data_IF_108993717586
#
_entry.id   IF_108993717586
#
_cell.length_a   1.000
_cell.length_b   1.000
_cell.length_c   1.000
_cell.angle_alpha   90.00
_cell.angle_beta   90.00
_cell.angle_gamma   90.00
#
_symmetry.space_group_name_H-M   'P 1'
#
loop_
_entity.id
_entity.type
_entity.pdbx_description
1 polymer ?
#
# COMPACT_ATOMS: atom_id res chain seq x y z
N UNK A 1 22.35 -11.50 12.04
CA UNK A 1 21.34 -10.68 11.48
C UNK A 1 21.02 -10.18 13.21
N UNK A 2 21.20 -8.90 13.56
CA UNK A 2 20.73 -8.74 14.82
C UNK A 2 19.75 -7.41 14.54
N UNK A 3 18.49 -6.84 15.16
CA UNK A 3 17.41 -6.22 14.64
C UNK A 3 17.18 -5.11 16.12
N UNK A 4 17.16 -4.21 16.12
CA UNK A 4 16.98 -2.72 17.05
C UNK A 4 16.57 -1.73 16.67
N UNK A 5 16.37 -0.79 17.54
CA UNK A 5 16.18 0.82 17.06
C UNK A 5 14.95 0.97 16.57
N UNK A 6 14.07 0.68 16.81
CA UNK A 6 12.85 0.37 16.60
C UNK A 6 12.27 1.76 16.60
N UNK A 7 11.90 2.22 15.59
CA UNK A 7 11.21 3.68 15.07
C UNK A 7 9.94 3.22 14.59
N UNK A 8 8.68 4.46 14.90
CA UNK A 8 7.31 4.48 14.50
C UNK A 8 7.54 4.88 13.21
N UNK A 9 6.86 4.01 12.37
CA UNK A 9 6.95 4.35 10.74
C UNK A 9 5.37 5.06 10.52
N UNK A 10 4.17 4.07 10.85
CA UNK A 10 2.90 4.40 10.42
C UNK A 10 2.23 4.27 11.43
N UNK A 11 1.07 4.62 11.29
CA UNK A 11 -0.29 4.01 12.30
C UNK A 11 -1.54 3.83 11.57
N UNK A 12 -2.54 3.43 11.87
CA UNK A 12 -4.03 3.20 11.55
C UNK A 12 -4.35 5.16 10.98
N UNK A 13 -5.35 5.46 10.80
CA UNK A 13 -6.08 6.60 10.42
C UNK A 13 -7.54 6.26 10.55
N UNK A 14 -8.07 7.00 12.00
CA UNK A 14 -9.39 7.31 12.20
C UNK A 14 -9.87 7.94 11.40
N UNK A 15 -11.57 7.37 10.47
CA UNK A 15 -12.30 8.05 9.38
C UNK A 15 -11.63 7.49 8.09
N UNK A 16 -10.78 7.14 7.82
CA UNK A 16 -9.83 6.41 6.37
C UNK A 16 -9.81 5.16 6.13
N UNK A 17 -9.98 4.35 5.06
CA UNK A 17 -10.47 3.20 4.46
C UNK A 17 -9.02 2.03 5.65
N UNK A 18 -8.17 2.57 6.18
CA UNK A 18 -6.56 1.62 6.49
C UNK A 18 -7.06 2.15 8.79
N UNK A 19 -8.24 2.78 9.21
CA UNK A 19 -8.57 2.80 10.20
C UNK A 19 -8.11 2.07 11.29
N UNK A 20 -8.61 1.16 10.94
CA UNK A 20 -8.48 -0.35 12.19
C UNK A 20 -6.96 -0.81 12.56
N UNK A 21 -6.19 -0.86 11.52
CA UNK A 21 -5.57 -1.56 10.93
C UNK A 21 -4.16 -1.51 9.93
N UNK A 22 -3.19 -1.94 10.11
CA UNK A 22 -2.22 -1.66 8.98
C UNK A 22 -0.44 -2.48 9.02
N UNK A 23 -0.02 -3.07 7.48
CA UNK A 23 0.75 -3.48 7.84
C UNK A 23 1.66 -3.52 6.49
N UNK A 24 3.04 -4.23 6.36
CA UNK A 24 3.74 -3.99 5.42
C UNK A 24 3.46 -5.24 4.28
N UNK A 25 3.37 -4.66 3.10
CA UNK A 25 2.38 -5.72 1.70
C UNK A 25 3.90 -6.28 0.82
N UNK A 26 4.63 -5.29 0.29
CA UNK A 26 5.68 -5.72 -0.66
C UNK A 26 6.99 -5.56 -0.37
N UNK A 27 7.69 -5.91 -0.65
CA UNK A 27 9.38 -5.38 -0.86
C UNK A 27 9.15 -3.83 -1.13
N UNK A 28 9.66 -3.52 -0.49
CA UNK A 28 9.99 -1.97 -0.89
C UNK A 28 10.85 -1.69 -1.93
N UNK A 29 10.77 -1.06 -2.88
CA UNK A 29 10.90 -0.51 -4.36
C UNK A 29 11.95 0.63 -4.29
N UNK A 30 13.16 0.45 -4.88
CA UNK A 30 13.97 2.02 -4.78
C UNK A 30 13.78 2.59 -6.23
N UNK A 31 13.11 3.68 -6.04
CA UNK A 31 13.04 4.95 -7.03
C UNK A 31 13.85 6.02 -6.75
N UNK A 32 13.91 7.09 -8.13
CA UNK A 32 14.56 8.18 -7.75
C UNK A 32 13.96 8.94 -6.99
N UNK A 33 12.89 8.65 -6.14
CA UNK A 33 12.43 9.82 -5.35
C UNK A 33 12.05 9.22 -4.35
N UNK A 34 12.25 8.22 -3.49
CA UNK A 34 12.08 7.25 -2.29
C UNK A 34 12.45 5.58 -2.64
N UNK A 35 12.07 5.01 -1.06
CA UNK A 35 11.33 3.45 -1.38
C UNK A 35 10.04 3.99 -1.41
N UNK A 36 9.21 2.95 -2.46
CA UNK A 36 7.77 3.07 -2.42
C UNK A 36 7.66 1.25 -2.43
N UNK A 37 6.64 1.54 -1.24
CA UNK A 37 5.99 0.14 -1.03
C UNK A 37 4.01 0.23 -0.92
N UNK A 38 4.15 -0.86 -1.17
CA UNK A 38 2.13 -1.11 -1.02
C UNK A 38 2.17 -2.01 0.16
N UNK A 39 1.11 -1.11 0.95
CA UNK A 39 1.10 -1.60 2.31
C UNK A 39 -0.35 -2.46 2.03
N UNK A 40 -1.23 -2.94 3.48
CA UNK A 40 -2.45 -3.48 3.36
C UNK A 40 -3.22 -2.49 4.99
N UNK A 41 -4.08 -2.18 4.55
CA UNK A 41 -5.09 -1.12 5.20
C UNK A 41 -6.11 -2.35 5.98
N UNK A 42 -7.12 -2.75 6.45
CA UNK A 42 -8.22 -2.70 7.11
C UNK A 42 -8.87 -1.48 8.20
N UNK A 43 -10.53 -1.37 6.98
CA UNK A 43 -11.18 -0.81 8.29
C UNK A 43 -11.65 -1.41 9.10
N UNK A 44 -12.82 -0.41 10.47
CA UNK A 44 -13.93 -1.13 11.07
C UNK A 44 -14.41 -2.55 10.77
N UNK A 45 -14.83 -2.52 9.79
CA UNK A 45 -15.36 -3.51 9.04
C UNK A 45 -14.61 -4.97 8.50
N UNK A 46 -13.11 -4.28 9.44
CA UNK A 46 -12.28 -5.68 8.59
C UNK A 46 -12.19 -5.46 7.20
N UNK A 47 -12.71 -4.85 6.73
CA UNK A 47 -12.34 -4.40 5.18
C UNK A 47 -10.92 -4.25 4.87
N UNK A 48 -9.92 -5.55 4.19
CA UNK A 48 -8.77 -5.33 3.34
C UNK A 48 -8.46 -4.58 2.38
N UNK A 49 -7.93 -3.38 1.95
CA UNK A 49 -7.59 -2.93 0.78
C UNK A 49 -5.78 -2.74 0.73
N UNK A 50 -5.60 -2.68 -0.49
CA UNK A 50 -4.31 -2.09 -0.57
C UNK A 50 -3.78 -0.31 -0.61
N UNK A 51 -2.77 0.06 -0.53
CA UNK A 51 -2.65 1.38 -0.42
C UNK A 51 -0.99 1.38 -1.05
N UNK A 52 -0.77 2.83 -1.25
CA UNK A 52 0.99 3.22 -1.83
C UNK A 52 1.41 4.25 -0.51
N UNK A 53 2.92 3.52 -0.20
CA UNK A 53 3.68 4.80 0.70
C UNK A 53 4.83 4.62 -0.18
N UNK A 54 5.37 6.46 -0.49
CA UNK A 54 6.80 6.65 -0.59
C UNK A 54 7.95 7.31 0.95
N UNK A 55 8.49 6.05 1.16
CA UNK A 55 9.53 6.57 2.55
C UNK A 55 11.29 7.43 1.60
N UNK A 56 11.58 8.33 2.27
CA UNK A 56 12.86 8.99 2.30
C UNK A 56 13.69 7.34 2.00
N UNK A 57 14.63 7.79 0.87
CA UNK A 57 15.74 7.17 0.03
C UNK A 57 16.78 6.53 1.35
N UNK A 58 17.56 8.28 2.29
CA UNK A 58 18.22 7.87 2.92
C UNK A 58 18.08 7.71 4.68
N UNK A 59 16.84 8.02 4.76
CA UNK A 59 16.03 7.82 6.09
C UNK A 59 14.31 7.10 6.14
N UNK A 60 14.60 5.80 5.91
CA UNK A 60 13.57 4.93 5.23
C UNK A 60 11.95 4.98 6.23
N UNK A 61 12.42 5.39 7.84
CA UNK A 61 11.53 5.63 8.59
C UNK A 61 10.94 6.60 8.35
N UNK A 62 11.42 7.61 7.60
CA UNK A 62 10.08 9.07 7.27
C UNK A 62 9.30 8.93 6.06
N UNK A 63 7.92 8.76 6.03
CA UNK A 63 7.15 8.97 5.12
C UNK A 63 7.15 9.92 4.58
N UNK A 64 7.17 10.15 3.08
CA UNK A 64 7.40 11.28 2.10
C UNK A 64 6.07 11.46 1.94
N UNK A 65 5.05 10.34 1.44
CA UNK A 65 3.37 10.54 1.31
C UNK A 65 3.03 9.01 0.83
N UNK A 66 1.38 8.98 1.11
CA UNK A 66 1.02 8.03 1.60
C UNK A 66 -0.65 8.21 0.75
N UNK A 67 -0.97 6.81 0.52
CA UNK A 67 -2.54 7.41 -0.70
C UNK A 67 -3.52 7.43 0.46
N UNK A 68 -4.62 8.34 0.01
CA UNK A 68 -5.43 8.98 0.57
C UNK A 68 -6.53 7.94 0.80
N UNK A 69 -6.72 7.18 -1.06
CA UNK A 69 -7.18 5.78 -1.25
C UNK A 69 -6.65 5.04 -1.54
N UNK A 70 -7.75 3.54 -1.28
CA UNK A 70 -6.91 2.56 -1.49
C UNK A 70 -6.48 2.70 -3.14
N UNK A 71 -5.37 1.86 -3.38
CA UNK A 71 -5.03 1.18 -4.98
C UNK A 71 -5.78 0.45 -4.97
N UNK A 72 -5.83 -0.64 -4.58
CA UNK A 72 -6.60 -1.70 -5.13
C UNK A 72 -7.92 -1.69 -3.83
N UNK A 73 -9.04 -2.11 -3.94
CA UNK A 73 -9.90 -2.90 -3.05
C UNK A 73 -10.86 -4.07 -3.37
N UNK A 74 -11.61 -4.91 -3.00
CA UNK A 74 -12.13 -6.09 -3.37
C UNK A 74 -13.26 -5.84 -3.92
N UNK A 75 -13.17 -6.07 -5.05
CA UNK A 75 -14.60 -5.95 -6.03
C UNK A 75 -14.94 -6.62 -6.97
N UNK A 76 -13.93 -7.85 -7.08
CA UNK A 76 -13.92 -9.45 -8.11
C UNK A 76 -14.93 -10.11 -7.16
N UNK A 77 -15.13 -11.12 -7.84
CA UNK A 77 -16.41 -12.06 -7.50
C UNK A 77 -15.24 -12.72 -6.23
N UNK A 78 -14.16 -13.10 -6.57
CA UNK A 78 -13.25 -13.98 -6.21
C UNK A 78 -12.43 -13.17 -4.54
N UNK A 79 -12.85 -11.68 -4.41
CA UNK A 79 -12.07 -11.28 -3.81
C UNK A 79 -13.42 -10.73 -2.58
N UNK A 80 -14.64 -10.54 -2.93
CA UNK A 80 -15.62 -10.73 -2.23
C UNK A 80 -16.00 -11.33 -1.82
N UNK A 81 -15.83 -12.95 -2.46
CA UNK A 81 -16.33 -13.90 -2.11
C UNK A 81 -15.62 -15.33 -1.83
N UNK A 82 -15.11 -15.73 -0.36
CA UNK A 82 -14.22 -16.63 0.08
C UNK A 82 -13.92 -17.01 1.53
N UNK A 83 -13.02 -17.78 2.11
CA UNK A 83 -13.04 -17.76 3.48
C UNK A 83 -13.75 -16.64 4.55
N UNK A 84 -12.78 -15.69 3.71
CA UNK A 84 -12.78 -14.56 4.91
C UNK A 84 -12.80 -13.27 3.72
N UNK A 85 -14.22 -13.23 3.77
CA UNK A 85 -14.76 -12.01 2.51
C UNK A 85 -14.29 -10.18 2.59
N UNK A 86 -14.12 -9.62 1.14
CA UNK A 86 -13.81 -8.83 1.15
C UNK A 86 -12.59 -7.91 1.54
N UNK A 87 -11.44 -8.88 1.24
CA UNK A 87 -9.97 -8.84 0.97
C UNK A 87 -9.23 -9.07 -0.04
N UNK A 88 -8.48 -7.49 0.02
CA UNK A 88 -7.15 -7.67 -1.40
C UNK A 88 -5.68 -8.00 0.11
N UNK A 89 -4.70 -8.93 -0.07
CA UNK A 89 -3.75 -8.61 1.02
C UNK A 89 -2.17 -8.70 -0.26
N UNK A 90 -1.24 -8.13 -0.12
CA UNK A 90 -0.31 -8.57 -1.36
C UNK A 90 0.86 -8.65 -0.16
N UNK A 91 1.59 -9.77 -0.90
CA UNK A 91 3.16 -10.58 -0.20
C UNK A 91 3.94 -9.85 -1.34
N UNK A 92 3.65 -9.25 -2.37
CA UNK A 92 4.99 -9.61 -3.43
C UNK A 92 4.70 -8.81 -4.57
N UNK A 93 5.91 -8.12 -5.30
CA UNK A 93 5.21 -7.23 -6.22
C UNK A 93 7.09 -7.79 -7.14
N UNK A 94 6.66 -7.99 -8.59
CA UNK A 94 7.83 -7.52 -9.52
C UNK A 94 7.69 -6.62 -10.44
N UNK A 95 9.09 -5.66 -10.35
CA UNK A 95 9.09 -4.82 -11.45
C UNK A 95 10.09 -5.00 -12.23
N UNK A 96 9.86 -4.29 -13.49
CA UNK A 96 10.49 -4.51 -15.01
C UNK A 96 9.72 -3.45 -15.60
N UNK A 97 10.83 -2.54 -15.45
CA UNK A 97 10.74 -1.47 -16.40
C UNK A 97 9.75 -0.51 -15.62
N UNK A 98 8.58 0.27 -16.07
CA UNK A 98 7.47 0.96 -15.45
C UNK A 98 6.70 0.00 -15.11
N UNK A 99 6.57 -1.51 -15.40
CA UNK A 99 5.68 -2.56 -15.18
C UNK A 99 5.48 -3.10 -13.81
N UNK A 100 4.88 -3.15 -13.37
CA UNK A 100 5.16 -3.83 -11.32
C UNK A 100 3.57 -4.38 -11.78
N UNK A 101 3.84 -5.71 -11.24
CA UNK A 101 3.12 -6.86 -10.96
C UNK A 101 2.76 -6.89 -10.19
N UNK A 102 2.13 -7.19 -9.11
CA UNK A 102 1.60 -7.22 -7.77
C UNK A 102 1.06 -8.62 -7.96
N UNK A 103 1.26 -9.68 -6.52
CA UNK A 103 0.90 -10.80 -6.25
C UNK A 103 0.08 -10.69 -5.46
N UNK A 104 -1.52 -10.92 -4.88
CA UNK A 104 -2.40 -10.98 -3.63
C UNK A 104 -2.43 -11.83 -3.66
N UNK A 105 -3.17 -11.87 -2.52
CA UNK A 105 -4.40 -12.91 -1.80
C UNK A 105 -5.63 -12.46 -1.87
N UNK A 106 -6.47 -12.89 -1.84
CA UNK A 106 -8.10 -12.61 -2.00
C UNK A 106 -8.85 -13.76 -1.45
N UNK A 107 -9.53 -12.89 -0.45
CA UNK A 107 -10.81 -13.51 0.15
C UNK A 107 -10.08 -15.14 1.20
N UNK A 108 -8.83 -14.80 1.57
CA UNK A 108 -8.03 -15.86 2.18
C UNK A 108 -8.34 -17.18 1.09
N UNK A 109 -8.74 -17.37 0.34
CA UNK A 109 -8.88 -18.34 -0.41
C UNK A 109 -8.03 -18.75 -2.02
N UNK A 110 -7.71 -17.37 -2.88
CA UNK A 110 -7.45 -17.43 -3.71
C UNK A 110 -5.68 -16.78 -3.69
N UNK A 111 -5.28 -16.51 -5.04
CA UNK A 111 -4.15 -16.00 -5.58
C UNK A 111 -4.11 -15.31 -6.68
N UNK A 112 -3.93 -14.36 -6.32
CA UNK A 112 -4.35 -13.30 -7.51
C UNK A 112 -3.25 -12.50 -8.62
N UNK A 113 -3.22 -11.64 -9.54
CA UNK A 113 -1.99 -11.05 -10.03
C UNK A 113 -2.83 -9.56 -10.77
N UNK A 114 -2.12 -8.82 -10.70
CA UNK A 114 -2.97 -7.19 -10.66
C UNK A 114 -1.22 -6.20 -11.66
N UNK A 115 -1.62 -5.90 -12.74
CA UNK A 115 -0.29 -4.57 -13.67
C UNK A 115 -0.85 -3.59 -13.11
N UNK A 116 0.12 -2.79 -12.28
CA UNK A 116 0.44 -1.46 -12.51
C UNK A 116 1.20 -1.00 -12.87
N UNK A 117 1.23 0.76 -13.19
CA UNK A 117 2.21 1.29 -13.53
C UNK A 117 3.40 2.12 -12.30
N UNK A 118 4.48 1.72 -12.24
CA UNK A 118 5.36 2.53 -11.59
C UNK A 118 5.30 3.90 -11.79
N UNK A 119 5.69 4.70 -12.35
CA UNK A 119 5.48 6.11 -12.46
C UNK A 119 3.71 6.47 -12.46
N UNK A 120 2.97 5.98 -12.68
CA UNK A 120 1.38 6.27 -12.25
C UNK A 120 1.53 5.90 -10.51
N UNK A 121 1.84 5.19 -9.94
CA UNK A 121 1.64 5.08 -8.65
C UNK A 121 2.32 5.95 -8.20
N UNK A 122 3.93 7.05 -8.92
CA UNK A 122 4.23 7.44 -8.28
C UNK A 122 3.81 9.19 -8.25
N UNK A 123 3.62 9.69 -9.71
CA UNK A 123 2.38 10.45 -9.70
C UNK A 123 0.91 10.43 -9.14
N UNK A 124 0.71 9.86 -8.49
CA UNK A 124 -0.34 9.19 -7.47
C UNK A 124 -0.59 10.21 -6.39
N UNK A 125 0.82 10.30 -5.68
CA UNK A 125 1.35 10.57 -4.63
C UNK A 125 2.06 11.50 -4.72
N UNK A 126 2.48 12.19 -5.71
CA UNK A 126 3.45 13.57 -6.00
C UNK A 126 1.99 14.77 -6.66
N UNK A 127 1.14 14.67 -7.39
CA UNK A 127 0.28 15.07 -7.47
C UNK A 127 -0.89 15.96 -6.57
N UNK A 128 -0.63 15.36 -5.17
CA UNK A 128 -1.21 16.21 -4.22
C UNK A 128 -0.49 17.01 -3.16
N UNK A 129 0.34 17.88 -3.97
CA UNK A 129 1.44 19.10 -3.46
C UNK A 129 1.13 20.15 -3.26
N UNK A 130 -0.24 20.72 -4.19
CA UNK A 130 -0.91 21.93 -4.24
C UNK A 130 -1.81 21.96 -3.69
N UNK A 131 -2.64 21.72 -2.20
CA UNK A 131 -3.54 22.05 -1.81
C UNK A 131 -3.69 22.37 -0.17
N UNK A 132 -2.69 23.14 0.61
CA UNK A 132 -3.45 24.10 1.79
C UNK A 132 -2.06 24.47 2.48
N UNK A 133 -1.51 25.94 1.80
CA UNK A 133 -1.21 26.55 2.73
C UNK A 133 -2.29 28.18 2.64
N UNK A 134 -2.88 27.96 3.94
CA UNK A 134 -3.90 29.12 4.13
C UNK A 134 -3.33 29.22 5.84
N UNK A 135 -3.80 30.58 6.47
CA UNK A 135 -2.65 31.30 6.99
C UNK A 135 -3.01 30.28 8.84
#
# INVERSE_FOLDING_TARGET
VHWGEHTWVMGPRPGYWDSARIGAGTVPIRTEHGWLAIYHGADESSRYSLGVILCDLERPERVLARSTKPLLMPEAKHEVEGFFSNVVFTCGAVCRGDRLTIYYGAADKFICGAYLSLSGLLDSLTAKGSADNSP
#
